data_IF_262048106692
#
_entry.id   IF_262048106692
#
_cell.length_a   1.000
_cell.length_b   1.000
_cell.length_c   1.000
_cell.angle_alpha   90.00
_cell.angle_beta   90.00
_cell.angle_gamma   90.00
#
_symmetry.space_group_name_H-M   'P 1'
#
loop_
_entity.id
_entity.type
_entity.pdbx_description
1 polymer ?
#
# COMPACT_ATOMS: atom_id res chain seq x y z
N UNK A 1 -17.98 13.68 2.30
CA UNK A 1 -17.37 12.53 2.19
C UNK A 1 -15.89 12.33 3.18
N UNK A 2 -14.93 13.06 1.75
CA UNK A 2 -13.93 13.43 2.31
C UNK A 2 -13.31 13.94 3.48
N UNK A 3 -14.24 14.63 3.63
CA UNK A 3 -13.53 15.58 5.37
C UNK A 3 -13.75 14.86 6.32
N UNK A 4 -14.80 13.64 6.18
CA UNK A 4 -14.73 12.88 7.34
C UNK A 4 -14.39 12.04 7.11
N UNK A 5 -14.30 10.76 5.85
CA UNK A 5 -13.09 9.42 6.07
C UNK A 5 -11.77 9.99 5.46
N UNK A 6 -11.43 10.81 5.41
CA UNK A 6 -10.19 11.38 4.76
C UNK A 6 -10.34 10.54 3.01
N UNK A 7 -9.22 11.11 2.17
CA UNK A 7 -9.65 10.90 1.22
C UNK A 7 -9.31 8.99 1.34
N UNK A 8 -8.24 8.01 1.44
CA UNK A 8 -8.98 6.50 1.64
C UNK A 8 -9.77 6.31 1.74
N UNK A 9 -10.40 6.36 2.83
CA UNK A 9 -11.59 6.31 3.28
C UNK A 9 -13.10 6.48 2.31
N UNK A 10 -13.20 7.32 2.01
CA UNK A 10 -14.23 8.48 0.95
C UNK A 10 -13.87 7.38 -0.53
N UNK A 11 -12.75 7.69 -0.53
CA UNK A 11 -12.54 6.69 -2.39
C UNK A 11 -12.53 5.25 -2.22
N UNK A 12 -12.77 4.67 -0.99
CA UNK A 12 -13.07 2.99 -0.65
C UNK A 12 -14.49 2.96 -0.89
N UNK A 13 -15.04 4.02 0.03
CA UNK A 13 -16.82 3.35 -0.01
C UNK A 13 -17.48 4.12 -1.20
N UNK A 14 -16.69 5.29 -1.98
CA UNK A 14 -17.23 5.69 -3.42
C UNK A 14 -16.85 4.10 -4.21
N UNK A 15 -15.82 3.58 -4.75
CA UNK A 15 -15.27 2.24 -5.56
C UNK A 15 -16.49 1.19 -4.98
N UNK A 16 -16.87 1.10 -3.56
CA UNK A 16 -17.62 -0.03 -3.52
C UNK A 16 -19.44 0.46 -3.49
N UNK A 17 -19.54 1.76 -3.44
CA UNK A 17 -21.15 2.16 -4.59
C UNK A 17 -21.20 1.91 -5.60
N UNK A 18 -19.91 2.05 -6.30
CA UNK A 18 -19.66 1.83 -7.67
C UNK A 18 -19.64 0.67 -8.15
N UNK A 19 -19.40 -0.76 -7.36
CA UNK A 19 -19.85 -2.40 -7.53
C UNK A 19 -18.02 -2.65 -7.89
N UNK A 20 -17.04 -1.54 -7.59
CA UNK A 20 -15.18 -2.18 -7.64
C UNK A 20 -15.16 -3.01 -5.97
N UNK A 21 -14.21 -4.11 -6.61
CA UNK A 21 -14.50 -4.93 -5.58
C UNK A 21 -13.48 -4.51 -4.41
N UNK A 22 -13.73 -4.41 -3.67
CA UNK A 22 -12.82 -3.65 -1.99
C UNK A 22 -13.04 -5.02 -1.05
N UNK A 23 -11.96 -5.34 -0.35
CA UNK A 23 -11.88 -5.90 0.32
C UNK A 23 -12.89 -4.76 1.73
N UNK A 24 -13.57 -5.91 2.49
CA UNK A 24 -14.70 -5.56 3.54
C UNK A 24 -13.95 -4.66 4.69
N UNK A 25 -14.36 -3.86 5.51
CA UNK A 25 -13.85 -2.82 6.35
C UNK A 25 -14.52 -1.66 6.83
N UNK A 26 -14.06 -0.69 7.92
CA UNK A 26 -14.82 0.50 8.12
C UNK A 26 -13.64 1.72 8.02
N UNK A 27 -14.03 3.12 8.57
CA UNK A 27 -13.40 3.86 8.73
C UNK A 27 -14.12 4.52 9.70
N UNK A 28 -12.51 5.15 10.96
CA UNK A 28 -12.82 6.06 12.01
C UNK A 28 -12.67 7.36 11.42
N UNK A 29 -13.40 8.05 11.95
CA UNK A 29 -13.85 9.15 11.16
C UNK A 29 -12.74 10.16 11.51
N UNK A 30 -12.26 11.52 10.86
CA UNK A 30 -10.98 12.15 11.17
C UNK A 30 -11.31 13.02 12.30
N UNK A 31 -12.97 13.65 12.51
CA UNK A 31 -13.17 14.23 13.93
C UNK A 31 -12.78 13.54 15.41
N UNK A 32 -12.65 11.76 15.23
CA UNK A 32 -12.33 10.97 16.35
C UNK A 32 -10.69 11.42 16.42
N UNK A 33 -9.94 11.79 15.37
CA UNK A 33 -8.33 12.18 15.88
C UNK A 33 -8.51 12.98 16.58
N UNK A 34 -9.29 14.65 15.83
CA UNK A 34 -8.93 15.47 16.94
C UNK A 34 -9.72 15.19 18.46
N UNK A 35 -10.49 14.01 18.72
CA UNK A 35 -11.56 14.22 20.00
C UNK A 35 -9.99 12.89 20.97
N UNK A 36 -9.66 11.99 19.67
CA UNK A 36 -8.17 11.64 20.55
C UNK A 36 -7.20 12.48 21.38
N UNK A 37 -6.94 13.81 20.59
CA UNK A 37 -6.02 14.96 20.90
C UNK A 37 -6.33 15.78 22.52
N UNK A 38 -7.73 15.67 22.19
CA UNK A 38 -8.87 16.34 23.62
C UNK A 38 -8.87 15.14 24.77
N UNK A 39 -9.38 14.32 24.66
CA UNK A 39 -9.56 12.81 25.37
C UNK A 39 -8.66 12.06 26.00
N UNK A 40 -7.49 11.75 25.14
CA UNK A 40 -6.55 10.73 25.56
C UNK A 40 -7.06 9.51 24.93
N UNK A 41 -5.79 7.94 24.96
CA UNK A 41 -5.84 7.04 24.63
C UNK A 41 -7.13 6.45 25.17
N UNK A 42 -6.61 5.84 26.65
CA UNK A 42 -8.21 5.93 27.25
C UNK A 42 -9.41 5.68 27.11
N UNK A 43 -9.44 7.18 27.25
CA UNK A 43 -10.78 7.53 27.04
C UNK A 43 -11.49 7.75 25.63
N UNK A 44 -10.77 7.36 24.48
CA UNK A 44 -11.05 7.47 23.05
C UNK A 44 -11.23 6.07 23.00
N UNK A 45 -10.57 4.79 23.28
CA UNK A 45 -10.95 3.59 23.48
C UNK A 45 -12.33 3.19 24.36
N UNK A 46 -12.85 4.10 25.67
CA UNK A 46 -14.35 3.77 26.08
C UNK A 46 -15.05 4.25 25.00
N UNK A 47 -15.63 4.91 24.73
CA UNK A 47 -16.26 6.08 23.62
C UNK A 47 -16.66 4.84 22.23
N UNK A 48 -15.66 4.30 21.94
CA UNK A 48 -16.06 3.69 20.87
C UNK A 48 -15.62 2.22 20.62
N UNK A 49 -15.69 1.65 21.86
CA UNK A 49 -15.02 0.38 21.99
C UNK A 49 -16.80 -0.81 20.87
N UNK A 50 -17.42 -0.15 21.61
CA UNK A 50 -18.75 -0.53 21.17
C UNK A 50 -18.94 -0.48 19.67
N UNK A 51 -19.10 0.51 19.17
CA UNK A 51 -18.72 0.96 17.56
C UNK A 51 -17.89 0.05 16.79
N UNK A 52 -16.56 -0.26 17.17
CA UNK A 52 -15.18 -0.84 16.85
C UNK A 52 -15.68 -1.96 16.47
N UNK A 53 -16.32 -2.62 17.65
CA UNK A 53 -16.77 -3.87 17.80
C UNK A 53 -17.53 -4.47 17.20
N UNK A 54 -18.63 -3.77 17.04
CA UNK A 54 -19.82 -3.90 16.24
C UNK A 54 -19.45 -3.89 14.47
N UNK A 55 -18.99 -2.80 14.08
CA UNK A 55 -17.60 -2.89 12.74
C UNK A 55 -16.82 -4.10 12.45
N UNK A 56 -15.86 -4.43 13.17
CA UNK A 56 -15.64 -5.92 13.16
C UNK A 56 -16.19 -6.87 13.14
N UNK A 57 -17.77 -6.84 13.70
CA UNK A 57 -18.65 -8.12 13.62
C UNK A 57 -19.29 -8.09 12.43
N UNK A 58 -19.60 -7.01 11.41
CA UNK A 58 -19.55 -6.85 10.32
C UNK A 58 -18.98 -6.88 9.51
N UNK A 59 -17.41 -6.63 9.02
CA UNK A 59 -16.49 -7.26 8.60
C UNK A 59 -16.51 -8.70 8.83
N UNK A 60 -16.26 -9.12 9.82
CA UNK A 60 -16.35 -10.80 9.75
C UNK A 60 -17.38 -11.19 9.40
N UNK A 61 -18.56 -11.10 9.13
CA UNK A 61 -19.95 -11.77 9.00
C UNK A 61 -19.59 -11.67 7.14
N UNK A 62 -19.01 -10.70 6.41
CA UNK A 62 -18.99 -10.60 5.00
C UNK A 62 -17.86 -11.04 4.49
N UNK A 63 -16.58 -11.42 5.32
CA UNK A 63 -15.67 -12.05 5.43
C UNK A 63 -15.50 -14.10 5.41
N UNK A 64 -16.88 -13.96 6.09
CA UNK A 64 -17.09 -15.37 6.24
C UNK A 64 -15.75 -15.89 7.03
N UNK A 65 -15.22 -14.89 8.18
CA UNK A 65 -14.29 -15.72 8.87
C UNK A 65 -14.13 -14.79 10.34
N UNK A 66 -13.22 -15.07 10.95
CA UNK A 66 -13.08 -14.25 12.05
C UNK A 66 -12.08 -13.72 13.09
N UNK A 67 -11.97 -12.62 13.53
CA UNK A 67 -10.91 -11.91 13.67
C UNK A 67 -10.05 -12.83 14.88
N UNK A 68 -9.20 -12.98 15.77
CA UNK A 68 -8.60 -13.84 16.26
C UNK A 68 -9.04 -14.91 16.51
N UNK A 69 -9.76 -15.45 15.77
CA UNK A 69 -10.22 -17.45 15.45
C UNK A 69 -8.62 -18.16 14.83
N UNK A 70 -8.59 -18.99 15.58
CA UNK A 70 -7.70 -19.90 15.24
C UNK A 70 -8.00 -20.96 14.07
N UNK A 71 -9.27 -21.30 14.23
CA UNK A 71 -9.66 -22.11 12.63
C UNK A 71 -9.94 -20.84 11.82
N UNK A 72 -10.49 -20.13 11.44
CA UNK A 72 -10.91 -19.45 10.70
C UNK A 72 -10.43 -17.67 10.45
N UNK A 73 -9.25 -17.61 10.91
CA UNK A 73 -8.73 -16.10 11.06
C UNK A 73 -9.04 -15.11 9.84
N UNK A 74 -9.67 -14.47 10.45
CA UNK A 74 -9.59 -12.90 9.79
C UNK A 74 -8.44 -11.77 10.16
N UNK A 75 -7.92 -11.59 9.15
CA UNK A 75 -6.72 -10.25 9.49
C UNK A 75 -6.93 -9.33 9.39
N UNK A 76 -6.35 -7.69 9.39
CA UNK A 76 -7.02 -6.82 9.05
C UNK A 76 -6.04 -5.96 8.56
N UNK A 77 -5.80 -4.86 8.15
CA UNK A 77 -5.01 -3.61 8.03
C UNK A 77 -5.51 -2.65 8.46
N UNK A 78 -4.53 -1.82 9.71
CA UNK A 78 -4.79 -0.29 10.32
C UNK A 78 -4.05 0.36 9.24
N UNK A 79 -4.86 1.86 8.82
CA UNK A 79 -3.91 2.54 7.74
C UNK A 79 -4.72 4.09 8.09
N UNK A 80 -3.95 5.03 7.74
CA UNK A 80 -3.86 6.12 7.87
C UNK A 80 -4.88 6.85 6.46
N UNK A 81 -5.91 7.66 6.64
CA UNK A 81 -6.44 8.32 5.49
C UNK A 81 -7.17 10.22 5.73
N UNK A 82 -5.69 10.59 5.45
CA UNK A 82 -6.10 12.29 5.93
C UNK A 82 -6.74 12.89 4.22
N UNK A 83 -7.58 14.00 4.94
CA UNK A 83 -8.21 14.68 3.63
C UNK A 83 -7.36 14.80 2.27
N UNK A 84 -6.11 14.92 2.57
CA UNK A 84 -5.03 15.81 1.68
C UNK A 84 -4.19 14.06 1.70
N UNK A 85 -3.42 14.35 0.49
CA UNK A 85 -3.00 12.83 -0.16
C UNK A 85 -1.03 13.22 0.41
N UNK A 86 -0.68 12.49 1.93
CA UNK A 86 0.27 12.74 2.41
C UNK A 86 1.31 11.15 2.58
N UNK A 87 2.04 11.08 1.05
CA UNK A 87 2.80 9.62 1.20
C UNK A 87 3.69 9.59 1.67
N UNK A 88 3.68 8.65 2.74
CA UNK A 88 4.83 7.81 3.43
C UNK A 88 5.04 9.27 4.96
N UNK A 89 4.36 9.78 4.99
CA UNK A 89 3.61 10.63 6.51
C UNK A 89 3.30 9.99 7.60
N UNK A 90 2.41 9.25 7.03
CA UNK A 90 1.75 8.73 8.57
C UNK A 90 1.97 7.12 8.22
N UNK A 91 1.54 6.01 9.01
CA UNK A 91 1.69 4.94 9.80
C UNK A 91 0.71 3.91 9.06
N UNK A 92 1.25 2.63 9.06
CA UNK A 92 -0.03 1.45 8.43
C UNK A 92 0.96 0.49 9.47
N UNK A 93 -0.37 -0.17 9.70
CA UNK A 93 -0.12 -1.51 10.00
C UNK A 93 -0.70 -2.68 9.41
N UNK A 94 -0.05 -3.74 9.15
CA UNK A 94 -0.60 -5.02 8.12
C UNK A 94 -0.75 -6.57 9.31
N UNK A 95 -1.68 -7.06 8.67
CA UNK A 95 -1.47 -8.47 9.24
C UNK A 95 -2.12 -8.85 10.73
N UNK A 96 -2.79 -7.89 11.53
CA UNK A 96 -3.12 -7.79 12.64
C UNK A 96 -4.20 -8.69 12.63
N UNK A 97 -4.24 -9.48 13.97
CA UNK A 97 -4.97 -10.59 14.50
C UNK A 97 -4.11 -11.74 14.48
N UNK A 98 -2.59 -11.71 14.15
CA UNK A 98 -1.51 -12.83 14.38
C UNK A 98 -1.23 -12.94 15.79
N UNK A 99 -0.88 -14.34 15.93
CA UNK A 99 -0.24 -14.47 17.30
C UNK A 99 0.05 -15.91 16.56
N UNK A 100 1.01 -16.49 17.81
CA UNK A 100 1.15 -17.79 17.95
C UNK A 100 0.14 -18.97 17.46
N UNK A 101 -1.06 -19.18 18.13
CA UNK A 101 -2.11 -20.03 18.40
C UNK A 101 -2.47 -19.68 16.62
N UNK A 102 -2.88 -18.49 16.02
CA UNK A 102 -3.25 -18.37 14.87
C UNK A 102 -2.87 -18.42 13.64
N UNK A 103 -1.30 -18.02 13.95
CA UNK A 103 -0.37 -18.53 12.74
C UNK A 103 -0.36 -20.06 12.66
N UNK A 104 -0.41 -21.20 13.73
CA UNK A 104 -0.54 -22.31 13.15
C UNK A 104 -1.81 -22.79 12.80
N UNK A 105 -2.93 -22.12 13.48
CA UNK A 105 -4.18 -22.33 13.01
C UNK A 105 -4.19 -21.77 10.91
N UNK A 106 -3.63 -20.81 10.68
CA UNK A 106 -3.63 -20.57 9.24
C UNK A 106 -2.97 -21.25 8.50
N UNK A 107 -1.46 -21.74 9.07
CA UNK A 107 -0.43 -23.16 8.26
C UNK A 107 -1.25 -24.59 8.77
N UNK A 108 -2.42 -24.67 9.46
CA UNK A 108 -3.22 -26.23 8.74
C UNK A 108 -4.24 -25.21 7.63
N UNK A 109 -4.56 -24.46 7.89
CA UNK A 109 -5.29 -23.59 6.61
C UNK A 109 -5.08 -23.96 5.71
N UNK A 110 -3.71 -22.93 5.27
CA UNK A 110 -3.59 -22.55 4.35
C UNK A 110 -2.73 -23.87 3.26
N UNK A 111 -1.44 -25.17 4.90
CA UNK A 111 -0.95 -25.93 3.97
C UNK A 111 0.34 -24.70 3.12
N UNK A 112 0.83 -23.65 3.92
CA UNK A 112 1.99 -22.91 3.15
C UNK A 112 2.10 -22.10 4.38
N UNK A 113 3.51 -22.84 4.85
CA UNK A 113 3.75 -22.39 6.94
C UNK A 113 5.01 -20.81 6.18
N UNK A 114 5.19 -20.67 4.70
CA UNK A 114 6.34 -19.89 4.56
C UNK A 114 5.56 -18.91 4.58
N UNK A 115 4.68 -18.49 3.81
CA UNK A 115 3.27 -17.31 3.78
C UNK A 115 2.64 -17.01 5.19
N UNK A 116 2.72 -17.64 5.75
CA UNK A 116 1.76 -17.73 7.25
C UNK A 116 3.11 -16.81 8.35
N UNK A 117 4.22 -17.04 8.59
CA UNK A 117 5.70 -17.03 9.20
C UNK A 117 6.02 -15.71 8.62
N UNK A 118 6.13 -15.48 7.36
CA UNK A 118 6.65 -14.20 6.58
C UNK A 118 5.73 -13.26 7.01
N UNK A 119 4.31 -13.42 6.90
CA UNK A 119 3.64 -12.50 7.23
C UNK A 119 3.48 -11.97 8.48
N UNK A 120 3.51 -13.24 9.75
CA UNK A 120 3.90 -12.69 10.77
C UNK A 120 5.30 -12.15 11.40
N UNK A 121 5.99 -12.58 10.74
CA UNK A 121 7.15 -11.46 11.35
C UNK A 121 7.41 -10.29 10.77
N UNK A 122 6.87 -9.76 9.74
CA UNK A 122 6.48 -8.52 9.17
C UNK A 122 5.40 -7.67 10.08
N UNK A 123 4.24 -8.80 10.43
CA UNK A 123 3.05 -8.32 11.16
C UNK A 123 4.28 -7.69 12.80
N UNK A 124 5.03 -8.09 13.32
CA UNK A 124 6.02 -7.86 14.62
C UNK A 124 7.03 -7.20 14.09
N UNK A 125 7.26 -6.98 13.37
CA UNK A 125 8.39 -5.58 13.05
C UNK A 125 7.49 -4.59 12.74
N UNK A 126 6.76 -4.78 11.88
CA UNK A 126 5.84 -3.73 11.28
C UNK A 126 5.54 -2.42 13.13
N UNK A 127 4.70 -3.60 13.53
CA UNK A 127 4.04 -3.51 15.09
C UNK A 127 4.77 -2.66 16.17
N UNK A 128 6.07 -3.23 16.41
CA UNK A 128 7.45 -3.41 16.88
C UNK A 128 7.57 -1.44 16.90
N UNK A 129 8.17 -1.77 15.02
CA UNK A 129 8.24 -0.01 14.98
C UNK A 129 7.11 0.92 15.07
N UNK A 130 6.06 0.52 14.63
CA UNK A 130 4.77 1.63 14.96
C UNK A 130 4.31 1.51 16.09
N UNK A 131 3.64 0.89 16.43
CA UNK A 131 2.88 0.84 18.10
C UNK A 131 3.77 1.29 18.94
N UNK A 132 4.78 -0.15 19.28
CA UNK A 132 5.62 0.31 20.32
C UNK A 132 6.97 1.13 20.82
N UNK A 133 7.12 1.44 19.19
CA UNK A 133 7.62 2.14 19.24
C UNK A 133 9.89 2.24 19.32
N UNK A 134 9.93 0.67 19.10
CA UNK A 134 10.90 0.68 18.84
C UNK A 134 12.19 0.76 17.56
N UNK A 135 12.99 1.87 17.69
CA UNK A 135 13.69 2.91 17.05
C UNK A 135 14.87 2.69 17.12
N UNK A 136 16.06 2.86 15.89
CA UNK A 136 17.53 2.96 16.31
C UNK A 136 17.74 4.06 17.25
N UNK A 137 18.37 3.71 18.23
CA UNK A 137 18.64 4.86 19.37
C UNK A 137 19.04 6.18 18.57
N UNK A 138 20.17 6.07 17.83
CA UNK A 138 20.53 7.01 16.96
C UNK A 138 19.84 7.18 15.72
N UNK A 139 19.76 8.02 14.59
CA UNK A 139 19.40 8.20 13.13
C UNK A 139 20.27 7.73 12.39
N UNK A 140 21.63 7.30 12.75
CA UNK A 140 22.71 7.12 12.06
C UNK A 140 22.93 5.93 12.07
N UNK A 141 21.60 4.71 13.39
CA UNK A 141 22.37 3.38 13.52
C UNK A 141 21.62 2.56 12.78
N UNK A 142 21.64 1.41 12.22
CA UNK A 142 20.78 0.17 11.69
C UNK A 142 19.64 -0.04 12.69
N UNK A 143 18.78 0.17 11.70
CA UNK A 143 16.85 -0.14 12.27
C UNK A 143 17.25 -1.78 13.00
N UNK A 144 17.01 -1.72 14.16
CA UNK A 144 17.08 -3.04 15.16
C UNK A 144 16.76 -4.53 14.50
N UNK A 145 15.82 -4.28 13.77
CA UNK A 145 14.80 -5.37 13.51
C UNK A 145 15.72 -5.76 11.95
N UNK A 146 16.14 -4.82 11.18
CA UNK A 146 16.85 -5.31 9.93
C UNK A 146 18.26 -5.91 10.33
N UNK A 147 19.22 -5.28 11.72
CA UNK A 147 20.12 -5.88 11.76
C UNK A 147 19.70 -7.74 12.17
N UNK A 148 18.66 -8.06 13.23
CA UNK A 148 18.40 -9.07 13.29
C UNK A 148 17.77 -9.72 11.96
N UNK A 149 17.16 -9.57 11.07
CA UNK A 149 16.81 -9.80 9.85
C UNK A 149 18.31 -10.43 8.99
N UNK A 150 19.29 -9.52 8.74
CA UNK A 150 20.62 -9.60 8.16
C UNK A 150 21.74 -11.02 9.02
N UNK A 151 21.66 -10.97 9.98
CA UNK A 151 22.21 -12.07 10.52
C UNK A 151 21.90 -13.15 10.62
N UNK A 152 20.33 -13.37 10.28
CA UNK A 152 19.72 -14.31 10.66
C UNK A 152 19.94 -15.25 8.96
N UNK A 153 20.16 -14.34 8.07
CA UNK A 153 20.29 -14.48 6.54
C UNK A 153 21.51 -14.93 6.53
N UNK A 154 23.19 -14.15 6.81
CA UNK A 154 24.05 -14.76 6.97
C UNK A 154 24.19 -16.23 7.72
N UNK A 155 23.74 -16.52 8.53
CA UNK A 155 23.40 -17.92 9.14
C UNK A 155 22.79 -18.99 8.29
N UNK A 156 22.07 -18.61 7.38
CA UNK A 156 21.36 -19.52 6.45
C UNK A 156 22.37 -19.29 5.20
N UNK A 157 22.98 -18.63 5.19
CA UNK A 157 23.71 -18.49 3.69
C UNK A 157 22.89 -17.65 2.49
N UNK A 158 21.81 -16.74 2.90
CA UNK A 158 20.56 -16.45 2.03
C UNK A 158 21.08 -14.45 1.79
N UNK A 159 20.39 -14.17 0.63
CA UNK A 159 20.53 -13.17 0.66
C UNK A 159 19.00 -12.57 0.26
N UNK A 160 18.42 -12.64 -0.04
CA UNK A 160 16.96 -12.30 -0.07
C UNK A 160 15.94 -12.82 1.18
N UNK A 161 15.10 -12.06 1.93
CA UNK A 161 13.92 -12.41 2.92
C UNK A 161 13.25 -13.87 1.92
N UNK A 162 12.78 -13.79 1.01
CA UNK A 162 11.46 -14.87 0.34
C UNK A 162 12.55 -15.89 0.30
N UNK A 163 14.28 -16.22 0.41
CA UNK A 163 14.45 -17.13 0.37
C UNK A 163 15.04 -17.91 1.86
N UNK A 164 14.45 -17.24 2.51
CA UNK A 164 14.07 -17.43 4.26
C UNK A 164 13.63 -18.61 4.38
N UNK A 165 14.49 -19.80 5.40
CA UNK A 165 13.30 -21.12 5.66
C UNK A 165 12.16 -20.68 6.43
N UNK A 166 11.28 -21.80 7.05
CA UNK A 166 10.62 -21.77 7.69
C UNK A 166 10.55 -21.57 8.87
N UNK A 167 11.84 -22.29 9.36
CA UNK A 167 12.61 -22.36 10.51
C UNK A 167 13.19 -20.91 10.93
N UNK A 168 13.94 -20.14 10.18
CA UNK A 168 14.55 -18.90 10.41
C UNK A 168 13.25 -17.91 10.28
N UNK A 169 11.96 -18.01 9.54
CA UNK A 169 11.16 -16.99 9.73
C UNK A 169 10.75 -17.17 11.29
N UNK A 170 10.27 -18.46 11.89
CA UNK A 170 9.68 -18.52 13.01
C UNK A 170 10.80 -18.11 13.72
N UNK A 171 12.65 -18.31 13.98
CA UNK A 171 13.67 -17.38 14.91
C UNK A 171 13.34 -15.85 14.83
N UNK A 172 13.04 -15.63 13.45
CA UNK A 172 12.81 -14.07 13.49
C UNK A 172 12.05 -13.48 14.02
N UNK A 173 10.46 -14.08 13.98
CA UNK A 173 9.51 -13.77 14.80
C UNK A 173 9.50 -13.78 16.62
N UNK A 174 10.47 -14.73 16.93
CA UNK A 174 11.04 -15.03 18.55
C UNK A 174 12.00 -13.79 18.83
N UNK A 175 12.95 -13.73 18.14
CA UNK A 175 14.23 -12.52 18.25
C UNK A 175 13.08 -11.10 18.31
N UNK A 176 12.25 -11.01 17.21
CA UNK A 176 11.84 -9.87 17.32
C UNK A 176 10.82 -9.45 18.70
N UNK A 177 9.81 -10.48 18.57
CA UNK A 177 9.89 -10.38 20.43
C UNK A 177 10.46 -10.02 21.65
N UNK A 178 11.66 -10.36 21.62
CA UNK A 178 12.62 -10.53 22.57
C UNK A 178 13.15 -9.09 22.23
N UNK A 179 13.46 -8.50 21.38
CA UNK A 179 13.91 -7.23 21.03
C UNK A 179 13.19 -6.30 21.41
N UNK A 180 11.86 -6.80 21.14
CA UNK A 180 10.73 -5.56 21.62
C UNK A 180 10.53 -5.26 23.11
N UNK A 181 11.03 -7.04 23.90
CA UNK A 181 10.52 -6.60 25.12
C UNK A 181 12.05 -6.33 26.05
N UNK A 182 13.09 -6.73 24.92
CA UNK A 182 14.73 -5.49 26.27
C UNK A 182 14.65 -4.32 26.09
N UNK A 183 14.17 -3.72 24.21
CA UNK A 183 13.90 -2.31 24.59
C UNK A 183 13.16 -1.69 25.09
N UNK A 184 11.86 -2.28 24.98
CA UNK A 184 10.50 -1.47 25.64
C UNK A 184 10.09 -1.57 27.10
N UNK A 185 10.57 -3.04 27.89
CA UNK A 185 9.77 -3.32 28.54
C UNK A 185 8.56 -4.03 28.62
N UNK A 186 7.95 -4.16 27.35
CA UNK A 186 6.61 -4.56 27.25
C UNK A 186 7.10 -5.96 26.55
N UNK A 187 6.05 -6.64 26.80
CA UNK A 187 5.54 -8.03 25.99
C UNK A 187 5.28 -7.69 24.36
N UNK A 188 5.31 -8.47 23.48
CA UNK A 188 4.29 -8.15 22.06
C UNK A 188 2.75 -8.76 22.64
N UNK A 189 2.06 -7.70 22.03
CA UNK A 189 0.29 -7.96 22.67
C UNK A 189 -0.18 -8.95 21.97
N UNK A 190 -0.46 -10.16 22.57
CA UNK A 190 -0.77 -11.83 21.91
C UNK A 190 -2.23 -11.73 21.57
N UNK A 191 -3.51 -10.77 22.72
CA UNK A 191 -4.62 -10.72 21.99
C UNK A 191 -5.08 -9.57 20.93
N UNK A 192 -5.32 -9.89 19.72
CA UNK A 192 -5.99 -9.28 18.75
C UNK A 192 -6.52 -7.93 19.15
N UNK A 193 -7.37 -7.95 19.81
CA UNK A 193 -8.18 -6.58 20.41
C UNK A 193 -7.52 -5.67 20.79
N UNK A 194 -6.59 -5.89 21.90
CA UNK A 194 -5.33 -5.01 22.08
C UNK A 194 -4.12 -4.21 20.92
N UNK A 195 -4.26 -5.78 19.80
CA UNK A 195 -3.20 -5.24 18.97
C UNK A 195 -3.96 -3.92 17.91
N UNK A 196 -5.58 -4.33 17.60
CA UNK A 196 -6.25 -3.27 17.21
C UNK A 196 -6.23 -1.87 17.50
N UNK A 197 -6.37 -1.78 19.35
CA UNK A 197 -6.53 -0.86 19.75
C UNK A 197 -5.42 0.35 19.70
N UNK A 198 -4.03 -0.68 19.34
CA UNK A 198 -2.74 -0.06 19.60
C UNK A 198 -2.54 0.14 18.36
N UNK A 199 -2.81 -0.18 17.09
CA UNK A 199 -2.58 -0.15 16.09
C UNK A 199 -3.53 1.15 15.44
N UNK A 200 -5.19 1.26 15.83
CA UNK A 200 -5.71 2.62 15.50
C UNK A 200 -4.90 3.96 16.16
N UNK A 201 -4.74 3.71 17.84
CA UNK A 201 -3.97 4.72 18.58
C UNK A 201 -2.43 5.51 17.96
N UNK A 202 -1.35 4.09 17.50
CA UNK A 202 -0.59 4.76 16.56
C UNK A 202 -1.14 5.33 15.32
N UNK A 203 -1.65 5.09 14.19
CA UNK A 203 -2.53 5.85 13.67
C UNK A 203 -2.63 7.18 13.67
N UNK A 204 -3.57 7.44 14.65
CA UNK A 204 -3.62 9.12 15.28
C UNK A 204 -2.25 9.41 15.65
N UNK A 205 -1.81 8.90 16.42
CA UNK A 205 -0.99 9.58 17.11
C UNK A 205 0.32 9.92 15.83
N UNK A 206 0.06 9.24 14.89
CA UNK A 206 1.18 9.77 13.61
C UNK A 206 1.22 11.14 12.93
N UNK A 207 -0.34 11.49 12.83
CA UNK A 207 -0.91 12.66 12.62
C UNK A 207 -0.10 13.82 12.91
N UNK A 208 0.42 13.64 14.27
CA UNK A 208 1.65 14.85 15.20
C UNK A 208 2.71 14.62 15.03
N UNK A 209 3.49 13.13 14.23
CA UNK A 209 5.20 12.99 14.35
C UNK A 209 5.76 13.92 13.53
N UNK A 210 7.00 14.17 13.71
CA UNK A 210 7.81 15.44 13.01
C UNK A 210 7.28 15.66 11.43
N UNK A 211 7.84 14.17 10.50
CA UNK A 211 7.76 14.55 9.33
C UNK A 211 6.55 14.53 8.68
N UNK A 212 5.11 14.46 9.29
CA UNK A 212 3.98 14.73 9.40
C UNK A 212 3.73 16.41 9.64
N UNK A 213 3.84 16.66 10.51
CA UNK A 213 3.92 18.40 10.62
C UNK A 213 4.74 18.83 9.59
N UNK A 214 5.87 18.70 9.79
CA UNK A 214 6.45 19.14 8.79
C UNK A 214 6.19 18.88 7.16
N UNK A 215 5.29 18.37 6.70
CA UNK A 215 4.97 18.06 5.17
C UNK A 215 3.14 19.11 5.71
N UNK A 216 2.64 18.96 6.44
CA UNK A 216 1.52 19.51 6.87
C UNK A 216 1.61 21.23 6.46
N UNK A 217 2.91 21.62 7.27
CA UNK A 217 3.41 22.82 6.81
C UNK A 217 3.36 23.79 5.89
N UNK A 218 4.46 22.37 5.07
CA UNK A 218 5.20 22.86 3.48
C UNK A 218 3.78 23.20 2.61
N UNK A 219 3.12 21.95 3.07
CA UNK A 219 1.91 21.72 1.92
C UNK A 219 0.78 22.76 2.18
N UNK A 220 0.55 23.66 3.34
CA UNK A 220 -0.62 24.78 4.20
C UNK A 220 -1.74 23.46 4.34
N UNK A 221 -1.69 22.77 4.80
CA UNK A 221 -2.31 21.85 5.23
C UNK A 221 -2.85 22.12 6.58
N UNK A 222 -3.93 21.94 7.37
CA UNK A 222 -4.09 22.56 8.77
C UNK A 222 -4.44 22.08 9.76
N UNK A 223 -3.76 21.95 11.05
CA UNK A 223 -3.17 20.53 11.86
C UNK A 223 -4.72 19.94 12.42
N UNK A 224 -5.81 20.91 12.52
CA UNK A 224 -7.24 20.44 12.69
C UNK A 224 -8.05 19.58 11.84
N UNK A 225 -7.49 19.24 10.44
CA UNK A 225 -7.99 18.35 9.76
C UNK A 225 -8.11 16.99 10.07
N UNK A 226 -6.63 16.37 10.86
CA UNK A 226 -7.06 15.30 11.30
C UNK A 226 -6.42 14.45 10.72
N UNK A 227 -6.61 12.93 11.18
CA UNK A 227 -6.02 12.00 9.97
C UNK A 227 -7.71 10.54 10.25
N UNK A 228 -8.12 10.28 9.28
CA UNK A 228 -9.22 8.72 9.55
C UNK A 228 -8.16 7.81 9.88
N UNK A 229 -8.86 6.81 10.49
CA UNK A 229 -8.54 5.10 10.88
C UNK A 229 -9.30 4.12 9.72
N UNK A 230 -8.40 3.76 8.74
CA UNK A 230 -9.04 2.97 7.68
C UNK A 230 -8.79 1.53 8.33
N UNK A 231 -10.03 0.77 8.48
CA UNK A 231 -9.70 -0.89 9.16
C UNK A 231 -9.60 -1.54 7.86
N UNK A 232 -9.45 -2.40 7.22
CA UNK A 232 -9.61 -2.96 6.15
C UNK A 232 -9.07 -4.98 6.22
N UNK A 233 -10.04 -5.47 5.96
CA UNK A 233 -9.64 -7.20 5.78
C UNK A 233 -8.76 -7.42 4.83
N UNK A 234 -7.66 -7.96 5.60
CA UNK A 234 -6.52 -8.41 4.64
C UNK A 234 -6.84 -9.20 3.24
N UNK A 235 -5.99 -8.66 2.31
CA UNK A 235 -6.39 -10.03 1.34
C UNK A 235 -4.68 -10.18 0.67
N UNK A 236 -4.20 -11.35 0.17
CA UNK A 236 -2.70 -11.59 0.26
C UNK A 236 -2.47 -11.74 -1.41
N UNK A 237 -1.63 -10.95 -1.90
CA UNK A 237 -1.05 -11.10 -3.14
C UNK A 237 0.16 -12.97 -3.18
N UNK A 238 0.54 -12.82 -1.97
CA UNK A 238 1.51 -13.82 -1.71
C UNK A 238 1.51 -14.88 -0.87
N UNK A 239 0.49 -15.71 -1.65
CA UNK A 239 -0.46 -17.18 -1.60
C UNK A 239 -0.32 -17.99 -2.50
N UNK A 240 0.88 -17.57 -3.37
CA UNK A 240 1.21 -18.69 -4.78
C UNK A 240 0.88 -18.09 -5.79
N UNK A 241 1.38 -18.85 -7.20
CA UNK A 241 1.40 -18.52 -8.35
C UNK A 241 -0.10 -18.15 -8.93
N UNK A 242 -0.79 -18.47 -8.37
CA UNK A 242 -2.26 -17.62 -8.60
C UNK A 242 -2.94 -16.28 -7.94
N UNK A 243 -2.00 -15.83 -7.28
CA UNK A 243 -2.14 -14.45 -6.23
C UNK A 243 -0.92 -13.74 -6.46
N UNK A 244 -1.15 -11.96 -7.02
CA UNK A 244 -0.19 -10.87 -7.74
C UNK A 244 -0.68 -10.06 -6.72
N UNK A 245 0.11 -8.92 -6.58
CA UNK A 245 0.16 -7.63 -6.38
C UNK A 245 0.46 -6.50 -7.07
N UNK A 246 -0.30 -5.55 -7.72
CA UNK A 246 0.27 -4.33 -8.37
C UNK A 246 -0.35 -2.92 -8.23
N UNK A 247 0.20 -1.68 -8.95
CA UNK A 247 0.07 -0.54 -8.84
C UNK A 247 0.00 -0.37 -10.53
N UNK A 248 -1.41 0.64 -10.82
CA UNK A 248 -1.57 0.87 -12.02
C UNK A 248 -2.19 2.29 -11.96
N UNK A 249 -2.29 2.97 -13.60
CA UNK A 249 -2.54 4.17 -13.59
C UNK A 249 -3.35 4.08 -15.57
N UNK A 250 -4.40 4.42 -15.11
CA UNK A 250 -5.11 5.08 -16.23
C UNK A 250 -4.69 5.63 -17.38
N UNK A 251 -4.07 6.44 -17.32
CA UNK A 251 -2.94 6.90 -18.29
C UNK A 251 -1.70 7.61 -17.96
N UNK A 252 -0.52 6.97 -18.60
CA UNK A 252 0.89 7.49 -18.30
C UNK A 252 1.32 8.80 -17.54
N UNK A 253 1.51 8.47 -16.10
CA UNK A 253 1.27 10.07 -15.16
C UNK A 253 3.02 10.75 -15.59
N UNK A 254 3.57 10.39 -16.84
CA UNK A 254 4.76 11.29 -17.26
C UNK A 254 4.49 11.99 -18.02
N UNK A 255 4.00 11.43 -19.54
CA UNK A 255 3.72 11.89 -20.56
C UNK A 255 2.11 12.53 -21.30
N UNK A 256 1.32 11.67 -20.56
CA UNK A 256 -0.12 11.98 -20.76
C UNK A 256 -0.44 11.02 -21.18
N UNK A 257 -0.14 10.42 -22.05
CA UNK A 257 -0.74 8.92 -23.33
C UNK A 257 -2.09 8.42 -22.77
N UNK A 258 -2.97 8.36 -23.22
CA UNK A 258 -4.03 7.39 -22.83
C UNK A 258 -3.48 6.31 -22.73
N UNK A 259 -2.48 5.33 -22.04
CA UNK A 259 -2.44 4.06 -22.16
C UNK A 259 -2.44 3.35 -20.35
N UNK A 260 -3.66 2.45 -20.64
CA UNK A 260 -3.18 2.36 -19.53
C UNK A 260 -1.91 1.34 -18.98
N UNK A 261 -1.40 1.81 -17.54
CA UNK A 261 -0.06 0.67 -17.71
C UNK A 261 0.15 0.36 -15.95
N UNK A 262 1.20 0.22 -15.88
CA UNK A 262 1.56 -0.34 -14.21
C UNK A 262 2.45 -1.16 -14.20
N UNK A 263 2.89 -2.07 -12.36
CA UNK A 263 3.74 -2.35 -12.50
C UNK A 263 2.98 -3.95 -11.45
N UNK A 264 2.94 -5.30 -11.65
CA UNK A 264 2.88 -6.14 -10.50
C UNK A 264 3.83 -7.29 -10.78
N UNK A 265 3.58 -7.66 -9.33
CA UNK A 265 4.50 -9.40 -8.75
C UNK A 265 3.77 -10.30 -8.98
N UNK A 266 4.05 -11.53 -9.11
CA UNK A 266 3.25 -12.79 -9.04
C UNK A 266 3.75 -12.50 -8.20
N UNK A 267 3.06 -14.06 -6.63
CA UNK A 267 3.38 -14.37 -4.98
C UNK A 267 4.27 -13.36 -4.29
N UNK A 268 3.80 -11.94 -4.29
CA UNK A 268 4.09 -10.87 -3.82
C UNK A 268 3.38 -9.99 -2.93
N UNK A 269 4.08 -9.36 -1.89
CA UNK A 269 2.78 -8.57 -1.23
C UNK A 269 3.50 -7.08 -1.56
N UNK A 270 2.50 -6.04 -1.34
CA UNK A 270 2.40 -4.52 -2.07
C UNK A 270 4.14 -4.07 -1.33
N UNK A 271 4.57 -4.24 -0.12
CA UNK A 271 5.92 -3.61 -0.11
C UNK A 271 6.69 -4.34 -0.91
N UNK A 272 6.30 -5.15 -1.53
CA UNK A 272 7.63 -5.84 -2.45
C UNK A 272 7.73 -5.32 -3.56
N UNK A 273 6.72 -4.75 -4.29
CA UNK A 273 6.44 -3.64 -5.56
C UNK A 273 7.24 -2.33 -5.05
N UNK A 274 6.69 -1.89 -3.77
CA UNK A 274 7.08 -0.62 -3.76
C UNK A 274 9.31 -0.69 -3.36
N UNK A 275 9.41 -1.21 -2.92
CA UNK A 275 10.48 -1.75 -2.08
C UNK A 275 11.95 -1.98 -3.23
N UNK A 276 11.37 -2.51 -4.48
CA UNK A 276 12.40 -2.54 -5.59
C UNK A 276 13.17 -3.71 -5.65
N UNK A 277 12.95 -5.15 -4.92
CA UNK A 277 13.57 -5.68 -4.56
C UNK A 277 13.68 -6.90 -5.31
N UNK A 278 12.53 -7.22 -6.24
CA UNK A 278 12.04 -7.71 -7.02
C UNK A 278 12.13 -6.72 -8.53
N UNK A 279 12.72 -7.20 -9.62
CA UNK A 279 12.25 -6.18 -11.03
C UNK A 279 10.36 -6.97 -11.49
N UNK A 280 9.77 -5.82 -11.12
CA UNK A 280 8.44 -6.05 -11.29
C UNK A 280 8.08 -6.45 -12.92
N UNK A 281 6.78 -7.02 -13.27
CA UNK A 281 6.45 -6.96 -14.48
C UNK A 281 5.44 -6.36 -15.39
N UNK A 282 5.35 -5.91 -16.16
CA UNK A 282 4.09 -4.34 -17.13
C UNK A 282 2.80 -5.37 -16.78
N UNK A 283 1.63 -4.24 -16.47
CA UNK A 283 0.35 -4.91 -16.77
C UNK A 283 0.07 -5.30 -18.27
N UNK A 284 0.38 -4.26 -19.49
CA UNK A 284 0.12 -4.81 -20.65
C UNK A 284 1.09 -5.08 -21.34
N UNK A 285 0.73 -5.83 -22.71
CA UNK A 285 1.80 -6.62 -23.29
C UNK A 285 2.67 -5.43 -24.06
N UNK A 286 2.37 -4.29 -24.46
CA UNK A 286 2.62 -2.94 -24.88
C UNK A 286 3.63 -2.23 -24.16
N UNK A 287 3.21 -1.96 -22.56
CA UNK A 287 4.24 -1.62 -21.64
C UNK A 287 5.30 -2.52 -21.10
N UNK A 288 5.26 -3.85 -21.70
CA UNK A 288 6.28 -5.04 -21.37
C UNK A 288 7.25 -5.13 -22.73
N UNK A 289 6.81 -5.05 -23.85
CA UNK A 289 7.14 -4.90 -25.14
C UNK A 289 8.19 -3.22 -25.10
N UNK A 290 7.76 -2.56 -24.31
CA UNK A 290 8.35 -0.91 -24.55
C UNK A 290 9.86 -1.06 -23.23
N UNK A 291 9.45 -2.35 -22.43
CA UNK A 291 10.26 -1.80 -21.51
C UNK A 291 11.45 -2.80 -21.74
N UNK A 292 11.24 -4.25 -22.44
CA UNK A 292 12.41 -5.00 -22.76
C UNK A 292 12.95 -3.86 -23.97
N UNK A 293 12.10 -3.64 -24.87
CA UNK A 293 12.85 -2.72 -25.81
C UNK A 293 14.09 -1.93 -25.04
N UNK A 294 13.75 -0.79 -24.00
CA UNK A 294 14.13 -0.43 -23.51
C UNK A 294 15.84 -0.71 -22.64
N UNK A 295 15.60 -2.01 -22.19
CA UNK A 295 16.36 -2.66 -21.16
C UNK A 295 17.18 -3.66 -21.95
N UNK A 296 17.13 -3.81 -23.33
CA UNK A 296 17.88 -4.29 -24.11
C UNK A 296 17.88 -6.01 -24.34
N UNK A 297 16.35 -6.50 -23.58
CA UNK A 297 16.44 -8.07 -23.56
C UNK A 297 15.40 -8.25 -25.11
N UNK A 298 15.71 -9.47 -25.41
CA UNK A 298 14.68 -10.04 -26.64
C UNK A 298 13.26 -10.17 -26.35
N UNK A 299 12.59 -10.13 -27.27
CA UNK A 299 11.06 -10.94 -27.18
C UNK A 299 11.21 -12.41 -26.47
N UNK A 300 12.10 -13.43 -27.42
CA UNK A 300 11.68 -14.71 -26.32
C UNK A 300 11.79 -14.52 -24.98
N UNK A 301 13.15 -13.82 -24.15
CA UNK A 301 13.42 -13.76 -23.03
C UNK A 301 12.26 -12.82 -21.99
N UNK A 302 11.89 -11.96 -22.81
CA UNK A 302 10.39 -10.93 -21.88
C UNK A 302 9.18 -12.05 -21.79
N UNK A 303 9.01 -12.86 -23.19
CA UNK A 303 7.77 -13.35 -22.75
C UNK A 303 7.82 -14.99 -21.50
N UNK A 304 9.44 -14.90 -21.67
CA UNK A 304 9.85 -16.17 -20.79
C UNK A 304 10.14 -16.27 -19.41
N UNK A 305 10.30 -14.51 -19.26
CA UNK A 305 10.51 -14.56 -17.80
C UNK A 305 10.31 -12.76 -17.20
N UNK A 306 9.46 -12.35 -18.12
CA UNK A 306 8.54 -10.72 -17.64
C UNK A 306 7.65 -11.29 -18.24
N UNK A 307 6.87 -11.87 -18.90
CA UNK A 307 5.41 -11.48 -19.06
C UNK A 307 4.38 -10.78 -18.56
N UNK A 308 3.71 -9.91 -19.23
CA UNK A 308 2.65 -8.57 -18.91
C UNK A 308 1.63 -9.52 -18.28
N UNK A 309 0.76 -9.17 -16.94
CA UNK A 309 -0.33 -9.26 -16.86
C UNK A 309 -1.34 -9.95 -18.15
N UNK A 310 -1.30 -9.30 -19.10
CA UNK A 310 -2.21 -9.01 -20.07
C UNK A 310 -2.13 -10.67 -20.58
N UNK A 311 -1.35 -11.19 -20.82
CA UNK A 311 -0.46 -12.73 -21.16
C UNK A 311 -0.36 -13.83 -20.10
N UNK A 312 -0.60 -13.19 -18.81
CA UNK A 312 0.29 -14.14 -17.93
C UNK A 312 -1.13 -14.45 -17.05
N UNK A 313 -2.29 -13.43 -17.09
CA UNK A 313 -3.26 -13.63 -16.12
C UNK A 313 -4.75 -12.76 -16.78
N UNK A 314 -4.92 -13.09 -18.39
CA UNK A 314 -5.45 -12.62 -19.11
C UNK A 314 -6.85 -12.01 -19.19
N UNK A 315 -7.59 -13.25 -18.03
CA UNK A 315 -9.10 -12.89 -17.92
C UNK A 315 -8.91 -11.62 -17.03
N UNK A 316 -8.17 -11.45 -15.63
CA UNK A 316 -7.38 -10.98 -14.40
C UNK A 316 -7.68 -9.29 -15.12
N UNK A 317 -6.86 -9.52 -16.02
CA UNK A 317 -6.44 -8.41 -16.96
C UNK A 317 -7.39 -7.78 -17.34
N UNK A 318 -8.69 -8.60 -18.40
CA UNK A 318 -10.06 -7.77 -18.58
C UNK A 318 -10.33 -7.41 -17.72
N UNK A 319 -10.66 -8.23 -16.44
CA UNK A 319 -11.51 -7.62 -15.07
C UNK A 319 -10.81 -5.84 -14.66
N UNK A 320 -9.49 -5.91 -14.71
CA UNK A 320 -8.73 -4.84 -14.31
C UNK A 320 -8.66 -3.93 -15.08
N UNK A 321 -8.71 -3.84 -16.64
CA UNK A 321 -8.87 -3.04 -17.66
C UNK A 321 -10.49 -2.68 -17.47
N UNK A 322 -11.13 -3.44 -17.91
CA UNK A 322 -12.37 -2.97 -17.21
C UNK A 322 -12.90 -1.80 -16.26
N UNK A 323 -12.52 -2.53 -14.85
CA UNK A 323 -12.41 -1.36 -13.94
C UNK A 323 -11.61 -0.16 -13.30
N UNK A 324 -10.49 -0.37 -14.01
CA UNK A 324 -9.72 1.03 -14.24
C UNK A 324 -10.68 2.37 -15.13
N UNK A 325 -10.97 2.14 -16.09
CA UNK A 325 -12.03 2.67 -17.52
C UNK A 325 -13.18 2.96 -16.18
N UNK A 326 -14.28 2.24 -15.63
CA UNK A 326 -14.79 2.50 -14.59
C UNK A 326 -14.39 3.58 -13.57
N UNK A 327 -13.27 3.64 -13.24
CA UNK A 327 -13.20 4.46 -11.91
C UNK A 327 -12.47 5.61 -13.11
N UNK A 328 -11.61 5.68 -14.28
CA UNK A 328 -11.13 7.21 -14.74
C UNK A 328 -12.90 7.93 -15.35
N UNK A 329 -13.65 6.95 -15.74
CA UNK A 329 -15.18 8.01 -15.95
C UNK A 329 -15.95 8.34 -14.71
N UNK A 330 -15.50 7.64 -13.97
CA UNK A 330 -16.57 8.10 -12.62
C UNK A 330 -15.94 8.86 -11.63
N UNK A 331 -14.30 9.12 -11.67
CA UNK A 331 -14.05 10.56 -11.11
C UNK A 331 -13.47 11.30 -12.01
N UNK A 332 -14.03 11.07 -13.38
CA UNK A 332 -13.50 12.00 -14.56
C UNK A 332 -11.51 12.69 -14.59
N UNK A 333 -11.42 11.89 -14.04
CA UNK A 333 -10.20 12.14 -14.33
C UNK A 333 -9.12 10.73 -14.16
N UNK A 334 -7.76 11.04 -14.45
CA UNK A 334 -6.97 10.03 -14.29
C UNK A 334 -6.63 9.29 -12.85
N UNK A 335 -6.64 7.76 -12.56
CA UNK A 335 -6.65 7.32 -11.66
C UNK A 335 -5.16 6.74 -11.62
N UNK A 336 -5.02 7.02 -10.22
CA UNK A 336 -3.40 5.84 -9.42
C UNK A 336 -4.48 5.11 -8.35
N UNK A 337 -3.61 3.40 -8.86
CA UNK A 337 -4.53 2.67 -8.25
C UNK A 337 -3.74 1.57 -7.40
N UNK A 338 -4.39 0.90 -6.77
CA UNK A 338 -3.45 -0.31 -6.18
C UNK A 338 -4.59 -1.86 -5.54
N UNK A 339 -3.81 -2.46 -6.47
CA UNK A 339 -4.83 -3.52 -6.40
C UNK A 339 -3.91 -5.07 -5.90
N UNK A 340 -4.82 -6.23 -5.57
CA UNK A 340 -3.88 -7.18 -5.46
C UNK A 340 -4.87 -8.53 -5.89
N UNK A 341 -4.44 -9.50 -6.65
CA UNK A 341 -5.14 -10.61 -6.76
C UNK A 341 -4.63 -11.93 -5.78
N UNK A 342 -5.89 -12.56 -5.11
CA UNK A 342 -5.97 -13.13 -3.82
C UNK A 342 -5.97 -14.57 -4.65
N UNK A 343 -5.63 -15.50 -4.99
CA UNK A 343 -5.84 -17.44 -5.28
C UNK A 343 -6.72 -16.71 -6.73
N UNK A 344 -7.07 -15.83 -7.95
CA UNK A 344 -7.84 -15.82 -9.17
C UNK A 344 -8.84 -14.76 -8.51
N UNK A 345 -8.66 -13.67 -6.82
CA UNK A 345 -9.79 -13.11 -6.86
C UNK A 345 -9.09 -11.88 -7.07
N UNK A 346 -9.66 -10.32 -7.85
CA UNK A 346 -9.08 -9.46 -8.18
C UNK A 346 -9.74 -8.36 -6.75
N UNK A 347 -9.01 -7.51 -6.45
CA UNK A 347 -9.34 -6.95 -5.30
C UNK A 347 -8.46 -5.16 -5.05
N UNK A 348 -9.45 -4.40 -5.07
CA UNK A 348 -8.71 -2.45 -5.14
C UNK A 348 -8.60 -2.42 -4.02
N UNK A 349 -7.21 -1.81 -3.52
CA UNK A 349 -6.90 -1.83 -2.01
C UNK A 349 -7.19 0.07 -1.67
N UNK A 350 -7.15 0.87 -2.61
CA UNK A 350 -6.72 2.50 -2.96
C UNK A 350 -7.28 2.63 -4.42
N UNK A 351 -8.05 3.98 -4.74
CA UNK A 351 -8.14 4.69 -5.98
C UNK A 351 -7.32 6.19 -5.50
N UNK A 352 -6.85 6.85 -6.23
CA UNK A 352 -6.50 8.25 -6.20
C UNK A 352 -6.74 8.93 -7.43
N UNK A 353 -6.71 10.45 -7.63
CA UNK A 353 -6.31 10.82 -8.76
C UNK A 353 -4.91 10.89 -8.84
N UNK A 354 -4.08 10.51 -10.20
CA UNK A 354 -2.79 10.12 -10.41
C UNK A 354 -1.75 11.71 -10.17
N UNK A 355 -0.93 11.59 -9.59
CA UNK A 355 0.26 12.42 -9.46
C UNK A 355 0.52 12.19 -10.98
N UNK A 356 0.94 13.45 -11.74
CA UNK A 356 1.08 13.52 -12.65
C UNK A 356 2.45 14.81 -13.40
N UNK A 357 2.97 14.82 -14.17
CA UNK A 357 3.99 16.07 -14.10
C UNK A 357 3.27 17.31 -14.77
N UNK A 358 4.30 17.86 -15.31
CA UNK A 358 3.65 19.20 -16.13
C UNK A 358 3.03 19.11 -17.53
N UNK A 359 3.72 18.24 -17.80
CA UNK A 359 3.33 17.29 -19.46
C UNK A 359 2.38 17.10 -19.25
N UNK A 360 2.46 16.13 -18.73
CA UNK A 360 1.06 15.02 -18.51
C UNK A 360 -0.02 15.49 -17.67
N UNK A 361 0.14 16.64 -17.26
CA UNK A 361 -1.06 17.68 -16.68
C UNK A 361 -2.09 18.07 -17.64
N UNK A 362 -1.00 18.85 -18.56
CA UNK A 362 -1.68 19.39 -20.12
C UNK A 362 -2.46 18.62 -20.77
N UNK A 363 -1.86 17.34 -21.49
CA UNK A 363 -2.22 16.63 -21.81
C UNK A 363 -3.59 15.93 -21.55
N UNK A 364 -3.29 15.41 -20.07
CA UNK A 364 -4.60 14.41 -19.43
C UNK A 364 -5.63 15.60 -19.66
N UNK A 365 -5.60 16.52 -19.08
CA UNK A 365 -6.97 17.76 -19.41
C UNK A 365 -7.39 17.94 -20.66
N UNK A 366 -6.09 18.00 -21.75
CA UNK A 366 -6.75 18.71 -23.15
C UNK A 366 -7.71 17.09 -23.82
N UNK A 367 -6.94 15.90 -23.39
CA UNK A 367 -7.39 14.91 -23.62
C UNK A 367 -8.80 14.64 -23.06
N UNK A 368 -9.07 14.44 -21.94
CA UNK A 368 -10.35 14.32 -21.23
C UNK A 368 -11.41 15.52 -21.33
N UNK A 369 -10.95 16.82 -21.76
CA UNK A 369 -11.74 17.53 -22.47
C UNK A 369 -12.23 17.62 -24.03
N UNK A 370 -11.37 16.60 -24.41
CA UNK A 370 -12.04 16.28 -26.26
C UNK A 370 -12.87 14.93 -26.08
N UNK A 371 -12.46 14.37 -25.51
CA UNK A 371 -13.60 13.38 -24.58
C UNK A 371 -14.34 13.51 -24.09
N UNK A 372 -14.82 15.07 -23.85
CA UNK A 372 -16.37 15.43 -23.25
C UNK A 372 -16.43 14.67 -21.63
N UNK A 373 -15.83 14.16 -21.30
CA UNK A 373 -15.54 14.13 -19.67
C UNK A 373 -15.60 15.07 -18.55
N UNK A 374 -14.99 16.50 -19.11
CA UNK A 374 -14.73 17.25 -18.40
C UNK A 374 -15.05 18.79 -19.21
N UNK A 375 -15.62 19.90 -18.49
CA UNK A 375 -15.61 21.27 -19.15
C UNK A 375 -14.53 21.92 -19.38
N UNK A 376 -14.45 23.03 -20.24
CA UNK A 376 -12.90 23.91 -20.23
C UNK A 376 -12.57 24.55 -19.20
N UNK A 377 -13.78 25.06 -17.84
CA UNK A 377 -13.09 25.06 -16.75
C UNK A 377 -12.64 24.31 -16.16
N UNK A 378 -13.29 22.95 -15.91
CA UNK A 378 -12.54 22.37 -15.37
C UNK A 378 -10.93 21.59 -16.11
N UNK A 379 -10.87 21.97 -16.59
CA UNK A 379 -9.72 21.87 -17.63
C UNK A 379 -8.43 22.65 -17.62
N UNK A 380 -9.01 24.02 -16.90
CA UNK A 380 -8.20 25.65 -16.34
C UNK A 380 -7.61 24.74 -15.46
N UNK A 381 -8.61 24.49 -14.40
CA UNK A 381 -8.78 24.67 -13.01
C UNK A 381 -7.80 23.61 -12.53
N UNK A 382 -7.77 22.05 -13.19
CA UNK A 382 -6.71 21.01 -13.10
C UNK A 382 -5.62 21.32 -13.53
N UNK A 383 -5.11 22.40 -14.06
CA UNK A 383 -3.76 22.36 -14.80
C UNK A 383 -3.17 23.58 -13.32
N UNK A 384 -2.51 23.46 -12.76
CA UNK A 384 -1.77 23.81 -11.42
C UNK A 384 -0.62 25.08 -12.37
N UNK A 385 -0.56 26.09 -11.48
CA UNK A 385 0.19 27.33 -12.76
C UNK A 385 1.46 27.05 -11.82
N UNK A 386 2.21 26.09 -10.87
CA UNK A 386 3.29 25.50 -10.16
C UNK A 386 4.08 24.64 -11.05
N UNK A 387 3.59 23.73 -11.71
CA UNK A 387 3.23 22.35 -12.87
C UNK A 387 4.23 23.26 -13.97
N UNK A 388 3.26 24.35 -14.32
CA UNK A 388 3.34 25.15 -16.01
C UNK A 388 4.46 25.51 -15.87
N UNK A 389 5.51 26.21 -15.05
CA UNK A 389 6.70 26.40 -15.03
C UNK A 389 7.56 25.36 -14.92
N UNK A 390 7.47 24.33 -14.92
CA UNK A 390 8.04 22.98 -15.70
C UNK A 390 8.40 22.89 -17.04
N UNK A 391 7.39 23.20 -17.65
CA UNK A 391 7.36 23.45 -19.16
C UNK A 391 8.34 24.18 -19.63
N UNK A 392 8.50 25.45 -19.10
CA UNK A 392 9.65 26.29 -19.24
C UNK A 392 10.83 26.36 -18.82
N UNK A 393 11.63 25.41 -17.75
CA UNK A 393 12.32 24.86 -18.34
C UNK A 393 13.17 24.17 -19.32
N UNK A 394 14.60 24.54 -19.60
CA UNK A 394 15.08 24.14 -20.32
C UNK A 394 15.36 22.66 -20.66
N UNK A 395 15.15 21.61 -21.52
CA UNK A 395 14.88 20.07 -21.73
C UNK A 395 16.19 19.63 -22.29
N UNK A 396 17.05 18.19 -21.74
CA UNK A 396 17.98 18.43 -22.82
C UNK A 396 17.56 17.53 -23.98
N UNK A 397 18.09 17.94 -25.11
CA UNK A 397 17.52 17.26 -26.45
C UNK A 397 17.75 15.84 -26.53
N UNK A 398 16.63 15.26 -27.08
CA UNK A 398 16.54 13.39 -26.86
C UNK A 398 17.63 12.78 -27.06
N UNK A 399 17.86 12.78 -28.61
CA UNK A 399 19.23 12.28 -29.05
C UNK A 399 20.30 12.96 -28.73
N UNK A 400 20.94 13.92 -28.18
CA UNK A 400 21.95 14.60 -27.46
C UNK A 400 22.11 13.70 -26.56
N UNK A 401 20.43 13.56 -25.34
CA UNK A 401 20.86 12.40 -24.19
C UNK A 401 21.05 11.07 -24.44
N UNK A 402 21.16 10.78 -25.94
CA UNK A 402 20.83 9.43 -26.25
C UNK A 402 22.54 8.81 -26.29
N UNK A 403 22.87 9.45 -27.11
CA UNK A 403 24.81 9.86 -26.80
C UNK A 403 25.74 9.81 -26.26
N UNK A 404 24.93 10.29 -24.74
CA UNK A 404 25.65 10.80 -24.28
C UNK A 404 26.25 9.48 -22.85
N UNK A 405 27.91 9.85 -22.95
CA UNK A 405 28.51 8.83 -22.19
C UNK A 405 27.85 8.94 -20.44
N UNK A 406 27.23 8.04 -20.03
CA UNK A 406 27.07 7.59 -18.50
C UNK A 406 28.04 7.99 -17.78
N UNK A 407 28.32 8.55 -16.68
CA UNK A 407 29.40 8.73 -15.77
C UNK A 407 29.18 8.25 -14.76
N UNK A 408 28.00 8.08 -13.99
CA UNK A 408 27.13 7.48 -12.59
C UNK A 408 25.50 7.30 -13.34
N UNK A 409 25.43 6.44 -12.24
CA UNK A 409 23.70 6.02 -12.17
C UNK A 409 23.48 5.94 -10.73
N UNK A 410 22.41 6.52 -10.29
CA UNK A 410 22.32 6.65 -9.21
C UNK A 410 20.98 5.46 -9.03
N UNK A 411 20.23 5.08 -7.78
CA UNK A 411 19.46 4.78 -7.53
C UNK A 411 17.84 5.65 -8.26
#
# INVERSE_FOLDING_TARGET
MREVLGGKGANLAEMNLIGVPVPPGFTITTDTCNEYYEVGEEKIKELLQDEVMAAVAHTEALMNSKFGSVENPLLVSVRSGARASMPGMMDTILNLGLNDEVAEGMVKKTGNPHFVYDSYRRFVQMYGDVVMGLKPVNKEDIDPFEAIIEKVKEEQGVTLDKDLSVESLKKLVELFKAAIKEQTGQDFPTNPIDQLWGAICAVFRSWMNERAILYRKMEGIPDEWGTAVSVMAMVFGNMGETSATGVCFSRDAGNGENLFNGEYLINAQGEDVVAGIRTPQQITKIGSQRWAERAGISEEERVAKYPSMEEAMPELYKELDALQDKLEHHYHDMQDMEFTVQEGKLWFLQTRNGKRTGTAMVKIAMDLLHEGMIDEKTAILRCEPQKLDELLHPVFDKLALSKAKVITQGL
#
